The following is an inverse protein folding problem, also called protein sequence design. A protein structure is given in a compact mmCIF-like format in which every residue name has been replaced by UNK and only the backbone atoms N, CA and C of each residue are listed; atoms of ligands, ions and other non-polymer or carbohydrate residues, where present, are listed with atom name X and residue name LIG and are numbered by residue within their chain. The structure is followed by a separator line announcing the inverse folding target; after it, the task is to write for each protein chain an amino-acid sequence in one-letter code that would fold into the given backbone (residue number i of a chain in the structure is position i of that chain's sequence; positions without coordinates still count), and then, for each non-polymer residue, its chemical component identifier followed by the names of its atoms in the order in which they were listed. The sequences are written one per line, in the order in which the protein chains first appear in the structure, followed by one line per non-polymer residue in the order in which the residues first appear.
data_IF_970414534355
#
_entry.id   IF_970414534355
#
_cell.length_a   1.000
_cell.length_b   1.000
_cell.length_c   1.000
_cell.angle_alpha   90.00
_cell.angle_beta   90.00
_cell.angle_gamma   90.00
#
_symmetry.space_group_name_H-M   'P 1'
#
loop_
_entity.id
_entity.type
_entity.pdbx_description
1 polymer ?
#
# COMPACT_ATOMS: atom_id res chain seq x y z
N UNK A 1 -9.61 17.92 -48.88
CA UNK A 1 -10.98 19.50 -48.58
C UNK A 1 -11.03 18.95 -47.08
N UNK A 2 -11.42 19.90 -46.47
CA UNK A 2 -12.36 19.87 -45.02
C UNK A 2 -11.30 21.41 -44.47
N UNK A 3 -11.81 22.76 -44.50
CA UNK A 3 -11.10 24.15 -43.91
C UNK A 3 -11.53 23.87 -42.37
N UNK A 4 -10.33 24.36 -41.24
CA UNK A 4 -11.18 25.52 -40.32
C UNK A 4 -9.95 25.50 -39.84
N UNK A 5 -9.69 27.18 -40.19
CA UNK A 5 -9.50 28.35 -39.46
C UNK A 5 -8.72 28.67 -38.20
N UNK A 6 -7.96 28.83 -38.45
CA UNK A 6 -7.38 30.47 -37.79
C UNK A 6 -7.43 30.75 -36.36
N UNK A 7 -5.61 30.40 -35.50
CA UNK A 7 -5.55 31.20 -34.76
C UNK A 7 -4.72 32.20 -35.00
N UNK A 8 -4.27 33.81 -35.12
CA UNK A 8 -3.27 34.63 -36.11
C UNK A 8 -2.94 35.05 -34.10
N UNK A 9 -1.57 35.23 -34.79
CA UNK A 9 -0.96 36.16 -34.12
C UNK A 9 0.42 35.76 -33.18
N UNK A 10 1.44 35.80 -33.50
CA UNK A 10 2.65 36.44 -32.58
C UNK A 10 3.91 36.37 -33.97
N UNK A 11 3.57 37.78 -34.78
CA UNK A 11 5.12 37.68 -35.47
C UNK A 11 5.99 38.74 -34.52
N UNK A 12 7.20 38.41 -34.70
CA UNK A 12 8.47 39.95 -34.04
C UNK A 12 8.76 39.69 -33.05
N UNK A 13 9.44 39.80 -32.03
CA UNK A 13 10.47 40.54 -31.47
C UNK A 13 11.74 39.61 -30.93
N UNK A 14 12.38 40.07 -31.77
CA UNK A 14 14.35 39.70 -31.41
C UNK A 14 14.86 40.72 -31.01
N UNK A 15 14.79 41.05 -29.27
CA UNK A 15 15.67 41.54 -28.59
C UNK A 15 16.30 40.83 -27.95
N UNK A 16 17.62 41.30 -28.08
CA UNK A 16 18.79 41.03 -26.89
C UNK A 16 18.90 41.15 -26.05
N UNK A 17 18.85 40.72 -25.11
CA UNK A 17 19.45 41.31 -23.02
C UNK A 17 20.13 40.31 -23.05
N UNK A 18 20.93 40.90 -22.81
CA UNK A 18 22.67 40.51 -22.54
C UNK A 18 22.44 40.48 -20.82
N UNK A 19 22.50 39.19 -20.73
CA UNK A 19 22.68 38.76 -19.36
C UNK A 19 24.40 39.11 -18.69
N UNK A 20 24.00 40.34 -17.73
CA UNK A 20 25.04 40.60 -17.14
C UNK A 20 25.19 39.30 -15.98
N UNK A 21 26.41 39.13 -15.74
CA UNK A 21 26.83 38.45 -14.21
C UNK A 21 26.78 38.84 -13.19
N UNK A 22 25.61 38.51 -12.13
CA UNK A 22 26.00 39.10 -10.92
C UNK A 22 27.34 38.71 -9.99
N UNK A 23 28.39 38.84 -9.66
CA UNK A 23 29.43 37.72 -8.47
C UNK A 23 29.16 38.74 -7.26
N UNK A 24 28.99 38.13 -6.29
CA UNK A 24 29.10 38.72 -4.71
C UNK A 24 30.45 39.43 -4.66
N UNK A 25 30.32 39.75 -3.43
CA UNK A 25 31.77 40.13 -2.82
C UNK A 25 32.63 39.66 -2.40
N UNK A 26 32.64 38.09 -2.80
CA UNK A 26 33.73 37.12 -2.59
C UNK A 26 33.57 36.06 -3.65
N UNK A 27 33.58 36.64 -4.97
CA UNK A 27 33.95 36.63 -6.63
C UNK A 27 32.84 34.73 -6.96
N UNK A 28 31.87 34.77 -5.81
CA UNK A 28 31.34 33.51 -6.17
C UNK A 28 29.93 33.89 -7.53
N UNK A 29 29.92 32.85 -8.42
CA UNK A 29 28.56 33.33 -9.41
C UNK A 29 27.48 32.76 -8.07
N UNK A 30 26.69 34.17 -8.49
CA UNK A 30 25.23 33.99 -7.43
C UNK A 30 24.04 33.65 -8.61
N UNK A 31 23.46 32.45 -7.87
CA UNK A 31 22.24 31.77 -8.83
C UNK A 31 21.19 33.24 -8.61
N UNK A 32 20.51 33.76 -9.21
CA UNK A 32 19.32 34.68 -9.44
C UNK A 32 18.57 33.26 -9.20
N UNK A 33 17.97 33.29 -8.00
CA UNK A 33 16.37 32.57 -7.79
C UNK A 33 15.56 32.51 -9.40
N UNK A 34 15.14 31.19 -9.94
CA UNK A 34 14.41 31.33 -10.96
C UNK A 34 12.88 32.07 -10.31
N UNK A 35 12.30 33.23 -11.99
CA UNK A 35 11.24 33.68 -11.45
C UNK A 35 9.73 32.49 -11.39
N UNK A 36 9.15 32.40 -10.97
CA UNK A 36 8.10 31.80 -11.53
C UNK A 36 6.84 32.18 -12.52
N UNK A 37 7.13 31.72 -13.47
CA UNK A 37 6.12 32.10 -14.44
C UNK A 37 4.96 31.22 -13.97
N UNK A 38 3.72 31.89 -14.68
CA UNK A 38 2.21 31.32 -14.60
C UNK A 38 1.46 29.97 -14.91
N UNK A 39 2.86 28.83 -15.02
CA UNK A 39 2.52 27.44 -15.83
C UNK A 39 3.33 26.49 -14.78
N UNK A 40 3.56 26.78 -13.22
CA UNK A 40 3.94 25.85 -12.45
C UNK A 40 3.35 25.71 -11.35
N UNK A 41 2.55 24.42 -11.53
CA UNK A 41 1.48 23.83 -10.13
C UNK A 41 2.79 23.57 -9.59
N UNK A 42 2.69 24.35 -8.38
CA UNK A 42 3.41 23.99 -7.40
C UNK A 42 3.08 22.88 -5.99
N UNK A 43 2.93 21.81 -6.55
CA UNK A 43 2.78 20.39 -5.82
C UNK A 43 3.60 19.40 -6.52
N UNK A 44 4.50 19.27 -5.35
CA UNK A 44 5.33 17.33 -5.91
C UNK A 44 6.65 17.47 -5.45
N UNK A 45 6.87 17.73 -3.53
CA UNK A 45 7.95 16.66 -3.51
C UNK A 45 7.63 15.52 -3.95
N UNK A 46 9.07 14.68 -4.95
CA UNK A 46 9.12 13.72 -5.16
C UNK A 46 8.42 12.57 -4.48
N UNK A 47 7.20 11.92 -5.04
CA UNK A 47 6.59 10.59 -4.15
C UNK A 47 7.74 9.86 -3.70
N UNK A 48 7.85 9.34 -2.49
CA UNK A 48 8.94 8.60 -2.13
C UNK A 48 8.36 7.15 -2.75
N UNK A 49 9.44 6.46 -3.78
CA UNK A 49 9.56 5.19 -3.88
C UNK A 49 8.15 4.92 -4.85
N UNK A 50 8.25 5.60 -6.39
CA UNK A 50 7.07 5.07 -7.11
C UNK A 50 7.00 3.74 -7.56
N UNK A 51 7.25 2.25 -7.27
CA UNK A 51 6.74 1.18 -8.19
C UNK A 51 5.57 1.08 -8.87
N UNK A 52 6.26 0.19 -9.95
CA UNK A 52 5.31 -0.14 -11.09
C UNK A 52 4.25 -1.27 -10.25
N UNK A 53 2.98 -0.93 -9.69
CA UNK A 53 2.08 -1.46 -9.40
C UNK A 53 1.78 -2.72 -10.10
N UNK A 54 1.74 -2.20 -11.49
CA UNK A 54 1.01 -3.19 -12.68
C UNK A 54 -0.43 -3.81 -13.12
N UNK A 55 -0.99 -4.40 -13.15
CA UNK A 55 -1.93 -4.93 -13.47
C UNK A 55 -2.87 -5.40 -12.09
N UNK A 56 -3.88 -4.55 -11.67
CA UNK A 56 -4.57 -5.17 -11.21
C UNK A 56 -5.38 -5.79 -11.05
N UNK A 57 -5.46 -7.31 -11.20
CA UNK A 57 -6.29 -8.02 -11.87
C UNK A 57 -7.50 -8.53 -10.47
N UNK A 58 -7.49 -8.16 -9.58
CA UNK A 58 -8.33 -8.47 -8.36
C UNK A 58 -9.19 -7.23 -8.24
N UNK A 59 -9.15 -6.09 -8.99
CA UNK A 59 -10.25 -4.89 -9.09
C UNK A 59 -11.01 -5.27 -10.03
N UNK A 60 -12.41 -5.54 -9.18
CA UNK A 60 -14.06 -5.70 -10.14
C UNK A 60 -15.11 -4.58 -10.28
N UNK A 61 -14.45 -3.76 -10.15
CA UNK A 61 -15.35 -2.24 -9.88
C UNK A 61 -15.07 -0.93 -9.45
N UNK A 62 -16.07 0.00 -9.14
CA UNK A 62 -15.93 0.83 -7.86
C UNK A 62 -16.65 1.21 -7.89
N UNK A 63 -16.30 2.17 -6.30
CA UNK A 63 -17.30 2.54 -5.66
C UNK A 63 -17.36 4.22 -5.43
N UNK A 64 -18.42 4.92 -5.56
CA UNK A 64 -18.34 5.87 -5.54
C UNK A 64 -18.51 6.60 -4.19
N UNK A 65 -17.80 7.57 -3.81
CA UNK A 65 -17.30 8.27 -2.45
C UNK A 65 -17.37 9.95 -2.62
N UNK A 66 -17.46 10.57 -1.61
CA UNK A 66 -17.39 11.72 -1.81
C UNK A 66 -15.88 11.94 -1.30
N UNK A 67 -15.12 11.61 -1.38
CA UNK A 67 -13.55 11.76 -1.91
C UNK A 67 -13.08 11.32 -3.32
N UNK A 68 -14.02 10.91 -4.02
CA UNK A 68 -13.70 10.23 -5.50
C UNK A 68 -14.03 9.06 -5.20
N UNK A 69 -13.48 8.35 -6.85
CA UNK A 69 -14.01 6.98 -6.82
C UNK A 69 -12.72 6.06 -6.29
N UNK A 70 -13.50 4.68 -5.26
CA UNK A 70 -12.53 3.89 -4.68
C UNK A 70 -12.66 2.58 -5.86
N UNK A 71 -11.21 2.08 -6.05
CA UNK A 71 -11.35 0.85 -6.85
C UNK A 71 -12.25 -0.02 -5.56
N UNK A 72 -13.21 -0.69 -6.35
CA UNK A 72 -13.84 -2.41 -5.46
C UNK A 72 -13.16 -3.21 -5.55
N UNK A 73 -12.51 -4.42 -4.90
CA UNK A 73 -11.68 -5.20 -5.22
C UNK A 73 -12.45 -6.88 -4.96
N UNK A 74 -12.56 -7.97 -5.65
CA UNK A 74 -13.05 -9.31 -5.14
C UNK A 74 -12.94 -9.86 -4.10
N UNK A 75 -13.93 -10.38 -3.52
CA UNK A 75 -13.71 -11.24 -2.78
C UNK A 75 -12.95 -12.62 -3.00
N UNK A 76 -13.51 -13.29 -4.40
CA UNK A 76 -13.08 -14.49 -4.76
C UNK A 76 -11.35 -14.42 -5.16
N UNK A 77 -10.74 -15.38 -4.95
CA UNK A 77 -9.68 -15.25 -5.53
C UNK A 77 -9.52 -16.41 -6.81
N UNK A 78 -9.26 -15.64 -7.80
CA UNK A 78 -8.82 -16.23 -9.19
C UNK A 78 -7.61 -17.22 -8.90
N UNK A 79 -7.51 -18.35 -10.33
CA UNK A 79 -6.79 -19.03 -10.32
C UNK A 79 -5.57 -18.57 -10.40
N UNK A 80 -4.91 -17.57 -11.44
CA UNK A 80 -3.73 -16.45 -11.29
C UNK A 80 -3.53 -16.00 -10.36
N UNK A 81 -4.36 -15.53 -8.75
CA UNK A 81 -4.20 -14.99 -7.91
C UNK A 81 -3.63 -16.46 -6.80
N UNK A 82 -4.18 -17.66 -7.16
CA UNK A 82 -3.33 -18.85 -6.52
C UNK A 82 -2.23 -19.04 -6.87
N UNK A 83 -1.79 -18.98 -8.23
CA UNK A 83 -0.70 -19.20 -8.79
C UNK A 83 -0.07 -18.79 -8.84
N UNK A 84 0.21 -17.10 -8.43
CA UNK A 84 0.77 -15.99 -7.88
C UNK A 84 1.31 -15.88 -6.45
N UNK A 85 0.28 -16.59 -5.52
CA UNK A 85 0.57 -17.09 -4.31
C UNK A 85 1.78 -18.51 -3.78
N UNK A 86 1.56 -19.42 -4.91
CA UNK A 86 2.22 -20.32 -5.02
C UNK A 86 3.64 -20.11 -5.30
N UNK A 87 3.94 -19.31 -6.66
CA UNK A 87 5.32 -18.49 -6.82
C UNK A 87 6.14 -18.18 -5.75
N UNK A 88 5.38 -16.96 -5.12
CA UNK A 88 5.93 -16.34 -4.37
C UNK A 88 6.48 -17.37 -2.81
N UNK A 89 5.38 -18.21 -2.76
CA UNK A 89 5.86 -19.21 -1.34
C UNK A 89 7.11 -19.98 -2.01
N UNK A 90 7.40 -19.86 -3.47
CA UNK A 90 8.68 -20.69 -4.02
C UNK A 90 9.62 -19.60 -4.19
N UNK A 91 9.68 -18.84 -3.86
CA UNK A 91 10.38 -17.37 -3.25
C UNK A 91 10.64 -16.63 -5.08
N UNK A 92 9.39 -17.01 -6.16
CA UNK A 92 9.83 -16.57 -7.41
C UNK A 92 8.50 -15.08 -7.28
N UNK A 93 9.70 -14.16 -7.49
CA UNK A 93 8.67 -12.85 -8.19
C UNK A 93 8.31 -12.45 -6.18
N UNK A 94 8.80 -12.58 -5.83
CA UNK A 94 8.40 -12.05 -4.23
C UNK A 94 8.27 -10.97 -3.99
N UNK A 95 9.59 -9.85 -4.71
CA UNK A 95 9.68 -9.08 -4.55
C UNK A 95 8.99 -7.54 -4.74
N UNK A 96 7.97 -8.05 -5.90
CA UNK A 96 7.30 -6.93 -7.05
C UNK A 96 5.78 -7.41 -6.32
N UNK A 97 5.25 -8.69 -5.43
CA UNK A 97 3.87 -9.16 -5.60
C UNK A 97 3.16 -8.47 -4.42
N UNK A 98 2.78 -6.89 -4.90
CA UNK A 98 2.41 -5.98 -3.81
C UNK A 98 1.49 -5.25 -4.61
N UNK A 99 0.35 -4.69 -4.04
CA UNK A 99 -0.61 -4.25 -3.96
C UNK A 99 -0.54 -2.48 -4.16
N UNK A 100 -1.22 -1.91 -4.69
CA UNK A 100 -0.79 -0.01 -4.55
C UNK A 100 -1.45 0.14 -3.34
N UNK A 101 -0.71 1.06 -2.29
CA UNK A 101 -1.44 1.53 -1.13
C UNK A 101 -2.43 2.41 -1.82
N UNK A 102 -3.62 2.56 -0.70
CA UNK A 102 -4.95 3.18 -1.13
C UNK A 102 -6.23 2.52 -0.13
N UNK A 103 -7.03 2.93 -0.47
CA UNK A 103 -8.64 2.84 -0.14
C UNK A 103 -9.30 1.90 -1.16
N UNK A 104 -9.73 0.63 -0.53
CA UNK A 104 -10.44 -0.48 -1.55
C UNK A 104 -11.69 -0.67 -1.20
N UNK A 105 -12.66 -0.71 -2.15
CA UNK A 105 -14.07 -0.96 -1.53
C UNK A 105 -14.12 -2.77 -1.56
N UNK A 106 -14.72 -3.46 -0.52
CA UNK A 106 -15.21 -4.96 -0.75
C UNK A 106 -16.91 -4.48 -0.60
N UNK A 107 -17.19 -5.08 -1.42
CA UNK A 107 -18.79 -5.41 -1.55
C UNK A 107 -19.32 -4.48 -2.29
N UNK A 108 -20.38 -3.71 -1.98
CA UNK A 108 -21.15 -2.57 -1.54
C UNK A 108 -21.34 -1.72 -0.27
N UNK A 109 -19.96 -1.49 0.06
CA UNK A 109 -19.70 -0.76 1.64
C UNK A 109 -20.50 0.76 1.33
N UNK A 110 -21.45 0.82 2.39
CA UNK A 110 -21.72 2.81 2.66
C UNK A 110 -20.99 3.38 4.06
N UNK A 111 -20.94 4.06 4.02
CA UNK A 111 -20.61 5.15 5.27
C UNK A 111 -20.32 4.92 6.89
N UNK A 112 -21.01 3.91 6.96
CA UNK A 112 -20.83 3.01 8.30
C UNK A 112 -20.37 1.57 8.29
N UNK A 113 -19.65 1.25 7.51
CA UNK A 113 -18.92 -0.12 6.82
C UNK A 113 -17.80 0.11 7.21
N UNK A 114 -17.32 -1.11 7.76
CA UNK A 114 -15.82 -1.18 8.79
C UNK A 114 -14.59 -0.50 8.25
N UNK A 115 -13.87 -0.39 8.64
CA UNK A 115 -12.30 0.10 7.78
C UNK A 115 -11.78 -0.26 8.25
N UNK A 116 -11.09 -1.61 7.23
CA UNK A 116 -10.13 -2.70 7.89
C UNK A 116 -8.71 -2.33 7.67
N UNK A 117 -7.54 -2.23 8.25
CA UNK A 117 -6.48 -2.13 7.58
C UNK A 117 -5.60 -3.17 7.36
N UNK A 118 -4.74 -3.19 6.26
CA UNK A 118 -3.86 -3.99 6.01
C UNK A 118 -2.56 -3.29 5.32
N UNK A 119 -1.53 -4.70 4.98
CA UNK A 119 -0.09 -4.23 4.54
C UNK A 119 -0.27 -4.21 3.02
N UNK A 120 0.62 -3.83 2.30
CA UNK A 120 0.56 -3.78 0.82
C UNK A 120 1.01 -4.71 -0.14
N UNK A 121 1.50 -5.87 1.26
CA UNK A 121 2.22 -7.77 0.92
C UNK A 121 0.65 -7.94 0.50
N UNK A 122 0.95 -8.65 -1.30
CA UNK A 122 -0.33 -9.08 -2.18
C UNK A 122 -1.15 -10.33 -1.31
N UNK A 123 -0.06 -11.39 -0.43
CA UNK A 123 -0.78 -12.03 0.44
C UNK A 123 -0.93 -11.77 1.75
N UNK A 124 -1.16 -10.91 2.24
CA UNK A 124 -1.36 -10.04 3.13
C UNK A 124 -3.23 -9.54 2.65
N UNK A 125 -3.13 -9.12 1.83
CA UNK A 125 -4.30 -8.69 1.34
C UNK A 125 -5.50 -9.14 0.55
N UNK A 126 -4.59 -10.33 0.35
CA UNK A 126 -5.70 -11.41 -0.81
C UNK A 126 -6.30 -12.36 0.61
N UNK A 127 -5.26 -12.31 1.64
CA UNK A 127 -5.71 -12.97 2.93
C UNK A 127 -7.05 -12.41 3.63
N UNK A 128 -7.02 -11.24 3.65
CA UNK A 128 -8.03 -10.38 4.34
C UNK A 128 -9.58 -10.38 3.19
N UNK A 129 -9.07 -9.67 1.94
CA UNK A 129 -10.18 -9.76 1.51
C UNK A 129 -11.12 -11.25 0.84
N UNK A 130 -10.17 -12.24 0.62
CA UNK A 130 -10.57 -14.00 0.77
C UNK A 130 -12.03 -13.89 1.67
N UNK A 131 -11.60 -13.72 3.05
CA UNK A 131 -12.42 -14.00 4.49
C UNK A 131 -13.89 -13.20 4.28
N UNK A 132 -13.77 -12.21 3.74
CA UNK A 132 -14.82 -11.29 3.74
C UNK A 132 -16.19 -11.46 2.34
N UNK A 133 -15.77 -12.58 1.96
CA UNK A 133 -17.21 -13.24 1.40
C UNK A 133 -18.34 -13.03 1.91
N UNK A 134 -18.93 -11.84 1.13
CA UNK A 134 -20.57 -11.25 1.58
C UNK A 134 -20.42 -10.55 1.97
N UNK A 135 -19.42 -9.60 2.75
CA UNK A 135 -19.34 -8.91 3.64
C UNK A 135 -19.07 -7.21 3.10
N UNK A 136 -19.66 -6.19 3.14
CA UNK A 136 -19.53 -5.06 2.93
C UNK A 136 -18.41 -4.51 3.89
N UNK A 137 -16.85 -3.89 3.26
CA UNK A 137 -15.81 -3.18 4.21
C UNK A 137 -14.88 -2.55 3.17
N UNK A 138 -14.59 -1.09 3.97
CA UNK A 138 -13.80 -0.23 3.56
C UNK A 138 -11.99 -1.08 3.60
N UNK A 139 -11.17 -1.44 2.62
CA UNK A 139 -10.11 -1.98 2.71
C UNK A 139 -9.13 -1.04 2.62
N UNK A 140 -8.06 -0.33 3.64
CA UNK A 140 -6.81 0.48 3.66
C UNK A 140 -6.12 -0.06 3.86
N UNK A 141 -4.92 0.12 2.86
CA UNK A 141 -4.18 -0.78 2.33
C UNK A 141 -2.85 0.33 2.76
N UNK A 142 -1.79 -0.04 3.77
CA UNK A 142 -0.99 0.61 4.25
C UNK A 142 0.55 0.42 3.00
N UNK A 143 1.34 1.27 3.06
CA UNK A 143 2.83 0.85 2.13
C UNK A 143 3.57 0.42 3.48
N UNK A 144 3.58 -0.95 3.24
CA UNK A 144 4.48 -1.59 3.80
C UNK A 144 6.03 -2.07 2.41
N UNK A 145 6.31 -1.60 1.47
CA UNK A 145 7.36 -2.09 0.61
C UNK A 145 7.15 -2.95 0.57
N UNK A 146 5.96 -4.08 0.26
CA UNK A 146 5.74 -5.38 0.07
C UNK A 146 6.04 -6.58 1.37
N UNK A 147 5.98 -6.28 2.72
CA UNK A 147 6.44 -6.56 3.44
C UNK A 147 4.95 -6.99 4.61
N UNK A 148 4.84 -8.32 4.74
CA UNK A 148 3.51 -8.43 5.58
C UNK A 148 3.54 -7.81 6.55
N UNK A 149 2.14 -7.65 7.56
CA UNK A 149 1.84 -7.27 8.65
C UNK A 149 2.78 -7.06 9.74
N UNK A 150 3.08 -8.12 10.77
CA UNK A 150 3.88 -8.64 11.57
C UNK A 150 5.48 -7.78 11.15
N UNK A 151 6.16 -8.54 9.95
CA UNK A 151 7.48 -8.19 9.77
C UNK A 151 7.38 -6.76 9.75
N UNK A 152 6.54 -5.92 8.72
CA UNK A 152 6.19 -4.75 8.96
C UNK A 152 6.41 -3.48 10.14
N UNK A 153 5.39 -4.27 10.66
CA UNK A 153 5.32 -3.45 12.22
C UNK A 153 6.48 -3.41 12.94
N UNK A 154 7.33 -4.20 13.17
CA UNK A 154 8.79 -4.54 13.70
C UNK A 154 9.45 -3.50 13.41
N UNK A 155 9.73 -3.41 11.53
CA UNK A 155 10.45 -2.66 10.95
C UNK A 155 10.13 -0.77 11.10
N UNK A 156 8.77 -0.88 11.54
CA UNK A 156 8.16 0.60 11.60
C UNK A 156 7.43 1.32 10.37
N UNK A 157 7.27 0.27 9.05
CA UNK A 157 6.73 0.32 7.79
C UNK A 157 5.02 0.30 7.88
N UNK A 158 4.35 -0.34 8.82
CA UNK A 158 3.63 -0.96 9.41
C UNK A 158 3.26 -0.06 10.15
N UNK A 159 3.26 1.39 10.48
CA UNK A 159 3.61 2.00 11.62
C UNK A 159 2.64 3.21 11.84
N UNK A 160 2.55 3.85 12.93
CA UNK A 160 1.47 4.90 13.42
C UNK A 160 1.77 6.22 12.10
N UNK A 161 2.89 6.65 11.56
CA UNK A 161 3.03 7.64 10.67
C UNK A 161 2.37 7.38 9.41
N UNK A 162 2.49 6.08 9.36
CA UNK A 162 1.87 5.26 7.63
C UNK A 162 0.71 5.08 7.19
N UNK A 163 0.05 4.74 9.11
CA UNK A 163 -1.51 4.66 8.76
C UNK A 163 -2.34 6.00 8.99
N UNK A 164 -1.51 7.01 9.78
CA UNK A 164 -2.23 8.34 9.97
C UNK A 164 -1.93 9.01 8.43
N UNK A 165 -0.80 8.87 7.93
CA UNK A 165 -0.82 9.11 6.57
C UNK A 165 -1.79 8.72 5.50
N UNK A 166 -2.12 7.69 5.40
CA UNK A 166 -3.09 6.77 4.27
C UNK A 166 -4.40 7.09 4.90
N UNK A 167 -5.00 7.35 6.29
CA UNK A 167 -6.01 8.08 6.15
C UNK A 167 -6.36 9.51 5.60
N UNK A 168 -4.91 10.40 5.87
CA UNK A 168 -5.62 11.49 5.10
C UNK A 168 -5.49 11.64 4.01
N UNK A 169 -3.94 10.77 3.38
CA UNK A 169 -3.93 10.62 1.54
C UNK A 169 -5.66 10.48 1.06
N UNK A 170 -6.25 9.26 1.45
CA UNK A 170 -7.46 8.78 1.04
C UNK A 170 -8.94 9.29 1.99
N UNK A 171 -8.44 10.30 2.10
CA UNK A 171 -9.62 11.69 2.75
C UNK A 171 -10.37 10.48 3.70
N UNK A 172 -10.17 9.27 4.09
CA UNK A 172 -11.24 8.51 5.02
C UNK A 172 -12.48 8.89 5.71
N UNK A 173 -11.98 10.51 6.30
CA UNK A 173 -12.97 11.39 7.21
C UNK A 173 -14.02 11.66 6.49
N UNK A 174 -14.40 11.44 5.17
CA UNK A 174 -15.22 11.81 4.37
C UNK A 174 -15.78 10.77 3.38
N UNK A 175 -15.44 9.60 3.42
CA UNK A 175 -15.87 8.25 3.41
C UNK A 175 -16.48 7.74 4.15
N UNK A 176 -16.76 7.29 5.34
CA UNK A 176 -17.31 7.06 6.75
C UNK A 176 -17.61 7.90 7.76
N UNK A 177 -19.01 8.28 8.22
CA UNK A 177 -19.33 8.49 9.10
C UNK A 177 -18.84 8.31 10.56
N UNK A 178 -18.31 7.48 10.62
CA UNK A 178 -17.79 7.09 12.02
C UNK A 178 -16.12 7.11 12.37
N UNK A 179 -14.95 7.32 12.95
CA UNK A 179 -13.75 7.17 13.20
C UNK A 179 -13.24 6.22 14.06
N UNK A 180 -13.45 5.01 13.61
CA UNK A 180 -13.36 3.58 13.89
C UNK A 180 -11.76 2.62 12.71
N UNK A 181 -10.74 2.47 13.43
CA UNK A 181 -9.98 1.38 12.52
C UNK A 181 -10.02 0.35 13.13
N UNK A 182 -10.26 -1.06 12.03
CA UNK A 182 -9.78 -2.15 13.14
C UNK A 182 -8.59 -2.89 12.31
N UNK A 183 -7.26 -2.27 13.07
CA UNK A 183 -6.08 -2.56 12.60
C UNK A 183 -5.70 -4.25 13.66
N UNK A 184 -4.97 -5.59 12.82
CA UNK A 184 -4.90 -6.80 13.22
C UNK A 184 -3.81 -6.46 14.48
N UNK A 185 -3.86 -7.65 15.05
CA UNK A 185 -3.37 -7.45 16.54
C UNK A 185 -2.02 -7.80 16.32
N UNK A 186 -1.29 -8.26 15.43
CA UNK A 186 0.36 -8.29 15.04
C UNK A 186 0.82 -7.01 14.39
N UNK A 187 -0.04 -5.87 14.54
CA UNK A 187 0.62 -4.52 14.06
C UNK A 187 0.45 -3.83 15.47
N UNK A 188 0.54 -4.15 16.22
CA UNK A 188 0.95 -3.33 17.93
C UNK A 188 2.03 -2.71 17.91
N UNK A 189 3.07 -3.72 17.13
CA UNK A 189 4.58 -3.02 17.69
C UNK A 189 5.08 -1.94 16.84
N UNK A 190 4.39 -1.81 15.71
CA UNK A 190 4.39 -0.84 15.34
C UNK A 190 3.43 0.62 15.20
N UNK A 191 2.49 0.39 15.37
CA UNK A 191 0.72 1.22 15.33
C UNK A 191 0.82 1.75 17.18
N UNK A 192 1.14 3.14 16.97
CA UNK A 192 0.89 3.51 18.63
C UNK A 192 -0.94 4.13 18.41
N UNK A 193 -1.55 3.40 19.29
CA UNK A 193 -3.20 3.92 18.83
C UNK A 193 -3.59 5.04 19.41
N UNK A 194 -2.75 5.23 20.73
CA UNK A 194 -3.33 6.99 21.14
C UNK A 194 -2.55 8.05 20.35
N UNK A 195 -1.60 7.97 19.66
CA UNK A 195 -1.24 8.75 18.68
C UNK A 195 -1.90 8.71 17.46
N UNK A 196 -2.58 7.60 16.85
CA UNK A 196 -3.64 7.27 15.68
C UNK A 196 -4.82 8.19 15.96
N UNK A 197 -5.07 8.05 17.09
CA UNK A 197 -6.78 8.97 17.35
C UNK A 197 -6.39 10.46 17.94
N UNK A 198 -4.73 10.93 18.63
CA UNK A 198 -4.50 12.54 18.80
C UNK A 198 -4.15 12.66 17.19
N UNK A 199 -3.98 12.06 16.11
CA UNK A 199 -3.19 12.72 15.06
C UNK A 199 -4.33 12.75 13.72
N UNK A 200 -5.01 11.81 13.67
CA UNK A 200 -5.94 10.99 12.86
C UNK A 200 -7.44 11.44 13.15
N UNK A 201 -8.07 11.92 14.47
CA UNK A 201 -9.15 11.59 15.35
C UNK A 201 -10.01 9.87 15.05
N UNK A 202 -9.09 8.97 14.56
CA UNK A 202 -9.22 7.62 14.45
C UNK A 202 -9.13 6.92 15.38
N UNK A 203 -10.02 6.61 16.32
CA UNK A 203 -9.90 5.26 17.14
C UNK A 203 -9.62 3.58 16.72
N UNK A 204 -8.59 3.11 17.38
CA UNK A 204 -7.75 1.75 16.79
C UNK A 204 -8.70 0.90 17.38
N UNK A 205 -9.42 -0.08 16.64
CA UNK A 205 -9.81 -1.67 17.26
C UNK A 205 -9.10 -2.60 16.64
N UNK A 206 -8.77 -3.06 17.46
CA UNK A 206 -7.75 -4.25 17.40
C UNK A 206 -8.66 -5.63 16.95
N UNK A 207 -8.37 -6.02 15.80
CA UNK A 207 -9.07 -7.43 14.96
C UNK A 207 -8.46 -8.45 15.42
N UNK A 208 -8.62 -9.64 15.19
CA UNK A 208 -8.02 -11.16 15.52
C UNK A 208 -6.57 -10.63 14.71
N UNK A 209 -5.77 -11.77 15.07
CA UNK A 209 -4.51 -12.64 14.76
C UNK A 209 -4.67 -13.07 13.14
N UNK A 210 -5.44 -14.23 13.42
CA UNK A 210 -6.69 -14.15 11.72
C UNK A 210 -6.76 -13.63 10.96
N UNK A 211 -6.91 -13.62 9.30
CA UNK A 211 -7.92 -12.95 8.64
C UNK A 211 -9.13 -13.74 8.84
N UNK A 212 -9.10 -15.08 9.19
CA UNK A 212 -10.29 -15.94 9.06
C UNK A 212 -11.21 -15.98 10.08
N UNK A 213 -10.62 -15.33 10.73
CA UNK A 213 -11.41 -14.88 12.73
C UNK A 213 -12.08 -13.44 12.30
N UNK A 214 -12.14 -13.14 11.10
CA UNK A 214 -12.86 -11.36 10.72
C UNK A 214 -14.14 -11.61 10.78
N UNK A 215 -14.94 -12.59 9.72
CA UNK A 215 -16.42 -12.11 10.04
C UNK A 215 -17.17 -12.57 11.38
N UNK A 216 -16.24 -13.71 12.82
CA UNK A 216 -17.06 -13.22 13.77
C UNK A 216 -16.71 -12.48 14.48
N UNK A 217 -15.63 -11.96 14.85
CA UNK A 217 -15.01 -10.71 14.83
C UNK A 217 -15.91 -9.31 14.93
N UNK A 218 -16.53 -9.40 13.41
CA UNK A 218 -16.99 -8.32 12.91
C UNK A 218 -19.08 -8.20 13.51
N UNK A 219 -19.41 -9.70 13.47
CA UNK A 219 -20.61 -9.89 13.62
C UNK A 219 -20.61 -10.23 15.37
N UNK A 220 -19.39 -9.92 16.22
CA UNK A 220 -19.61 -9.81 17.74
C UNK A 220 -19.12 -8.07 18.29
N UNK A 221 -19.48 -7.45 17.25
CA UNK A 221 -19.30 -5.68 17.98
C UNK A 221 -18.09 -5.55 17.49
N UNK A 222 -16.95 -6.17 17.01
CA UNK A 222 -15.93 -6.02 16.89
C UNK A 222 -14.84 -6.26 18.32
N UNK A 223 -15.45 -6.84 19.24
CA UNK A 223 -14.61 -7.71 20.20
C UNK A 223 -13.77 -8.69 20.00
N UNK A 224 -12.81 -8.77 20.31
CA UNK A 224 -12.20 -9.79 20.01
C UNK A 224 -12.01 -11.16 21.37
N UNK A 225 -11.89 -12.49 20.73
CA UNK A 225 -12.21 -13.36 22.15
C UNK A 225 -10.30 -13.80 22.26
N UNK A 226 -10.57 -14.43 23.61
CA UNK A 226 -8.95 -14.90 24.26
C UNK A 226 -8.43 -15.50 22.90
N UNK A 227 -9.11 -16.49 22.25
CA UNK A 227 -8.33 -17.22 21.00
C UNK A 227 -7.99 -16.74 19.81
N UNK A 228 -8.98 -15.23 19.37
CA UNK A 228 -8.76 -14.60 18.33
C UNK A 228 -7.00 -14.22 18.62
N UNK A 229 -6.95 -13.79 19.88
CA UNK A 229 -5.57 -12.82 20.05
C UNK A 229 -4.38 -13.68 20.34
N UNK A 230 -4.39 -15.19 19.93
CA UNK A 230 -3.48 -16.19 20.38
C UNK A 230 -3.00 -16.84 19.22
N UNK A 231 -1.70 -16.62 18.50
CA UNK A 231 -0.76 -17.12 17.79
C UNK A 231 -0.89 -18.67 17.49
N UNK A 232 -1.27 -19.33 17.07
CA UNK A 232 -0.84 -20.56 16.97
C UNK A 232 -0.16 -20.82 15.76
N UNK A 233 1.15 -21.90 15.80
CA UNK A 233 2.33 -22.20 15.03
C UNK A 233 2.17 -24.13 14.56
N UNK A 234 0.93 -24.54 14.06
CA UNK A 234 0.51 -25.72 13.94
C UNK A 234 1.60 -26.03 13.07
N UNK A 235 1.95 -27.54 12.51
CA UNK A 235 2.93 -28.37 11.43
C UNK A 235 2.68 -27.17 10.27
N UNK A 236 1.17 -27.39 9.64
CA UNK A 236 0.50 -27.21 8.52
C UNK A 236 1.20 -24.98 8.35
N UNK A 237 1.56 -24.73 9.25
CA UNK A 237 1.43 -23.35 9.12
C UNK A 237 3.36 -22.98 9.26
N UNK A 238 3.70 -23.91 9.28
CA UNK A 238 5.39 -24.38 9.31
C UNK A 238 5.65 -24.79 7.67
N UNK A 239 5.07 -25.38 7.21
CA UNK A 239 5.39 -26.13 6.22
C UNK A 239 5.12 -25.11 4.88
N UNK A 240 4.17 -24.14 5.28
CA UNK A 240 3.87 -22.80 4.40
C UNK A 240 5.42 -22.33 3.61
N UNK A 241 6.32 -22.40 4.72
CA UNK A 241 7.78 -21.57 4.79
C UNK A 241 8.57 -22.43 4.17
N UNK A 242 8.35 -23.48 3.80
CA UNK A 242 9.52 -24.77 3.51
C UNK A 242 9.66 -24.40 1.86
N UNK A 243 8.83 -23.97 0.86
CA UNK A 243 9.04 -23.53 -0.13
C UNK A 243 10.22 -22.38 -0.57
N UNK A 244 10.56 -21.76 0.51
CA UNK A 244 11.17 -20.45 0.10
C UNK A 244 12.48 -21.03 0.98
N UNK A 245 12.83 -21.93 2.03
CA UNK A 245 13.72 -22.39 2.77
C UNK A 245 14.82 -23.33 1.32
N UNK A 246 14.02 -24.50 0.72
CA UNK A 246 13.93 -25.16 -0.03
C UNK A 246 14.75 -24.51 -1.80
N UNK A 247 14.03 -23.06 -1.24
CA UNK A 247 14.50 -22.14 -3.19
C UNK A 247 15.94 -22.01 -2.64
N UNK A 248 16.42 -21.74 -1.30
CA UNK A 248 17.89 -21.36 -1.04
C UNK A 248 18.80 -22.41 -1.43
N UNK A 249 18.28 -23.73 -1.42
CA UNK A 249 18.77 -25.14 -1.50
C UNK A 249 19.12 -25.11 -3.03
N UNK A 250 18.67 -24.78 -3.97
CA UNK A 250 18.37 -25.13 -5.18
C UNK A 250 19.20 -23.42 -6.01
N UNK A 251 19.86 -22.30 -4.89
CA UNK A 251 20.57 -21.69 -5.14
C UNK A 251 21.88 -21.99 -6.01
N UNK A 252 22.22 -21.70 -7.16
CA UNK A 252 23.01 -22.44 -8.30
C UNK A 252 24.51 -22.18 -7.16
N UNK A 253 24.47 -20.86 -6.54
CA UNK A 253 26.07 -20.93 -5.97
C UNK A 253 26.14 -21.83 -4.51
N UNK A 254 24.43 -22.23 -3.93
CA UNK A 254 25.34 -23.35 -2.83
C UNK A 254 25.16 -25.10 -3.60
N UNK A 255 24.67 -24.80 -5.00
CA UNK A 255 24.98 -26.40 -5.14
C UNK A 255 26.67 -25.97 -6.10
N UNK A 256 27.26 -25.30 -6.45
CA UNK A 256 28.22 -25.17 -6.73
C UNK A 256 29.07 -25.23 -5.48
N UNK A 257 29.39 -24.40 -4.48
CA UNK A 257 29.63 -24.94 -3.27
C UNK A 257 29.95 -26.35 -2.48
N UNK A 258 28.04 -27.25 -2.90
CA UNK A 258 28.59 -28.22 -2.34
C UNK A 258 29.10 -29.30 -3.84
N UNK A 259 29.22 -28.79 -4.53
CA UNK A 259 29.77 -29.68 -6.26
C UNK A 259 31.41 -29.31 -5.57
N UNK A 260 32.15 -28.45 -5.28
CA UNK A 260 33.38 -28.04 -5.05
C UNK A 260 33.71 -29.11 -3.76
N UNK A 261 32.83 -28.88 -2.27
CA UNK A 261 33.11 -29.46 -1.43
C UNK A 261 32.86 -31.00 -1.87
N UNK A 262 32.05 -31.64 -2.87
CA UNK A 262 32.68 -32.52 -3.10
C UNK A 262 33.37 -33.60 -3.68
N UNK A 263 34.32 -32.29 -4.59
CA UNK A 263 35.72 -33.03 -4.86
C UNK A 263 36.37 -32.16 -4.56
N UNK A 264 36.97 -31.90 -3.21
CA UNK A 264 37.97 -31.59 -2.56
C UNK A 264 37.82 -32.85 -1.47
#
# INVERSE_FOLDING_TARGET
MRSRSGCAGCAASRAARRSARRVDAAGRAVRTMAECGPASCCCGGAAPDSYDYGPQPYVDGSADTFAGVVPRVSTALTSADRLGELRVRMNLGRDDFRVQPGLYALGAPDDTAPVLVTANYRLSFDAVRACLAGRDAWLLVLDTRGVNVWCAAGKGTFGTAELVRRVRDTQLAQVVSHRRLVVPQLGATGVAAHRVRAESGFAVAWGPVRAADLPAFLDAGMEATAEMRRVRFPLRDRARLVGVELSVLWDRRVLIGLAVAAVA
#
